data_IF_163594351551
#
_entry.id   IF_163594351551
#
_cell.length_a   1.000
_cell.length_b   1.000
_cell.length_c   1.000
_cell.angle_alpha   90.00
_cell.angle_beta   90.00
_cell.angle_gamma   90.00
#
_symmetry.space_group_name_H-M   'P 1'
#
loop_
_entity.id
_entity.type
_entity.pdbx_description
1 polymer ?
#
# COMPACT_ATOMS: atom_id res chain seq x y z
N UNK A 1 -39.48 -52.79 62.97
CA UNK A 1 -39.09 -51.82 62.65
C UNK A 1 -37.73 -51.93 61.40
N UNK A 2 -38.67 -52.29 59.70
CA UNK A 2 -38.01 -52.63 58.99
C UNK A 2 -38.53 -51.96 57.50
N UNK A 3 -39.80 -50.99 57.62
CA UNK A 3 -40.11 -50.17 57.12
C UNK A 3 -39.61 -48.53 56.61
N UNK A 4 -38.56 -47.52 57.67
CA UNK A 4 -38.50 -47.00 57.40
C UNK A 4 -37.35 -46.64 56.77
N UNK A 5 -36.49 -47.95 56.43
CA UNK A 5 -34.93 -47.90 55.59
C UNK A 5 -35.39 -47.85 54.06
N UNK A 6 -36.58 -48.29 53.85
CA UNK A 6 -36.92 -48.24 52.68
C UNK A 6 -37.34 -47.06 52.23
N UNK A 7 -37.91 -46.32 52.48
CA UNK A 7 -38.46 -44.56 51.96
C UNK A 7 -37.65 -44.15 51.55
N UNK A 8 -36.41 -43.79 52.67
CA UNK A 8 -35.06 -43.36 52.65
C UNK A 8 -34.14 -43.38 50.95
N UNK A 9 -34.38 -44.47 51.07
CA UNK A 9 -33.65 -44.75 49.50
C UNK A 9 -33.83 -44.48 48.55
N UNK A 10 -35.60 -44.31 47.68
CA UNK A 10 -35.83 -43.54 46.80
C UNK A 10 -36.30 -42.33 46.92
N UNK A 11 -36.17 -41.03 47.73
CA UNK A 11 -35.50 -39.72 47.64
C UNK A 11 -34.74 -39.20 46.58
N UNK A 12 -33.46 -39.74 46.54
CA UNK A 12 -32.99 -38.86 45.71
C UNK A 12 -33.35 -39.17 44.08
N UNK A 13 -34.24 -39.75 43.85
CA UNK A 13 -34.54 -39.69 42.21
C UNK A 13 -35.67 -38.93 42.02
N UNK A 14 -36.08 -38.28 42.84
CA UNK A 14 -37.31 -37.55 42.41
C UNK A 14 -37.34 -35.53 42.12
N UNK A 15 -36.06 -35.44 41.93
CA UNK A 15 -35.63 -34.08 41.90
C UNK A 15 -34.98 -33.51 40.46
N UNK A 16 -34.84 -34.81 39.59
CA UNK A 16 -34.69 -34.44 38.05
C UNK A 16 -35.68 -34.68 36.93
N UNK A 17 -36.89 -33.75 37.22
CA UNK A 17 -37.33 -33.54 35.87
C UNK A 17 -36.22 -32.28 35.05
N UNK A 18 -35.50 -32.55 34.52
CA UNK A 18 -34.70 -31.93 33.94
C UNK A 18 -35.92 -31.32 32.89
N UNK A 19 -35.85 -29.79 33.34
CA UNK A 19 -36.81 -28.84 32.28
C UNK A 19 -36.22 -28.98 30.76
N UNK A 20 -36.58 -29.91 29.87
CA UNK A 20 -36.16 -29.78 28.13
C UNK A 20 -36.08 -28.21 27.60
N UNK A 21 -35.16 -27.59 27.13
CA UNK A 21 -35.60 -26.43 27.12
C UNK A 21 -36.71 -26.40 25.80
N UNK A 22 -38.03 -25.48 25.91
CA UNK A 22 -38.77 -25.78 24.83
C UNK A 22 -38.14 -25.23 23.47
N UNK A 23 -38.02 -25.53 22.55
CA UNK A 23 -37.71 -25.40 21.24
C UNK A 23 -37.81 -23.96 20.87
N UNK A 24 -36.93 -23.27 20.46
CA UNK A 24 -37.32 -21.70 19.83
C UNK A 24 -38.58 -21.90 19.04
N UNK A 25 -38.97 -20.70 18.76
CA UNK A 25 -40.56 -20.15 18.08
C UNK A 25 -39.83 -20.00 16.87
N UNK A 26 -40.53 -20.54 15.74
CA UNK A 26 -40.12 -20.40 14.21
C UNK A 26 -39.98 -18.81 13.83
N UNK A 27 -40.33 -17.91 14.68
CA UNK A 27 -40.33 -16.60 14.97
C UNK A 27 -38.59 -15.87 15.02
N UNK A 28 -38.28 -16.75 16.31
CA UNK A 28 -36.97 -16.96 17.12
C UNK A 28 -35.85 -17.20 16.21
N UNK A 29 -35.94 -18.89 15.28
CA UNK A 29 -35.49 -19.16 13.83
C UNK A 29 -35.39 -18.11 13.02
N UNK A 30 -36.16 -17.57 12.66
CA UNK A 30 -36.45 -16.71 11.33
C UNK A 30 -35.59 -15.52 11.49
N UNK A 31 -35.71 -14.79 13.10
CA UNK A 31 -34.56 -13.62 13.22
C UNK A 31 -33.40 -13.97 13.16
N UNK A 32 -32.79 -15.01 14.11
CA UNK A 32 -31.85 -15.89 13.63
C UNK A 32 -31.04 -15.81 12.54
N UNK A 33 -31.89 -16.83 11.79
CA UNK A 33 -31.27 -16.51 10.54
C UNK A 33 -31.00 -15.38 9.66
N UNK A 34 -32.25 -14.42 9.54
CA UNK A 34 -31.89 -13.30 8.67
C UNK A 34 -30.88 -12.74 9.46
N UNK A 35 -30.79 -12.89 11.03
CA UNK A 35 -29.64 -11.86 11.12
C UNK A 35 -28.24 -12.73 11.21
N UNK A 36 -27.72 -13.82 10.95
CA UNK A 36 -26.90 -14.22 10.01
C UNK A 36 -26.62 -13.73 9.02
N UNK A 37 -27.48 -13.94 8.36
CA UNK A 37 -27.25 -13.64 6.38
C UNK A 37 -26.90 -12.28 6.14
N UNK A 38 -27.90 -11.19 7.09
CA UNK A 38 -27.17 -10.05 7.31
C UNK A 38 -26.06 -9.67 7.72
N UNK A 39 -25.43 -10.55 8.90
CA UNK A 39 -23.80 -10.21 9.14
C UNK A 39 -23.12 -10.69 8.35
N UNK A 40 -23.55 -11.93 7.52
CA UNK A 40 -22.48 -12.36 6.61
C UNK A 40 -22.46 -11.83 4.90
N UNK A 41 -23.23 -11.20 4.58
CA UNK A 41 -23.99 -10.16 3.60
C UNK A 41 -22.89 -8.83 3.77
N UNK A 42 -22.72 -8.36 5.14
CA UNK A 42 -22.05 -7.00 5.08
C UNK A 42 -20.29 -7.54 5.12
N UNK A 43 -20.49 -9.01 6.20
CA UNK A 43 -18.61 -9.19 6.12
C UNK A 43 -18.46 -9.45 4.47
N UNK A 44 -19.31 -10.05 3.95
CA UNK A 44 -19.18 -10.44 2.21
C UNK A 44 -18.28 -8.90 1.27
N UNK A 45 -19.84 -8.00 1.80
CA UNK A 45 -19.32 -6.82 1.23
C UNK A 45 -17.96 -5.81 1.94
N UNK A 46 -17.68 -6.04 2.97
CA UNK A 46 -16.46 -5.13 3.88
C UNK A 46 -14.90 -5.99 2.68
N UNK A 47 -15.12 -7.92 2.66
CA UNK A 47 -14.01 -7.87 2.17
C UNK A 47 -13.60 -7.51 0.58
N UNK A 48 -14.99 -7.54 -0.12
CA UNK A 48 -15.07 -6.83 -1.41
C UNK A 48 -14.31 -5.20 -1.56
N UNK A 49 -14.74 -4.95 -0.47
CA UNK A 49 -14.39 -3.75 -0.67
C UNK A 49 -12.64 -3.38 -0.22
N UNK A 50 -12.03 -4.10 0.89
CA UNK A 50 -10.66 -4.55 1.19
C UNK A 50 -10.26 -5.00 0.08
N UNK A 51 -10.40 -5.46 -0.71
CA UNK A 51 -9.73 -6.43 -2.04
C UNK A 51 -9.63 -5.23 -2.85
N UNK A 52 -10.62 -4.41 -3.20
CA UNK A 52 -11.00 -3.25 -4.32
C UNK A 52 -9.69 -2.53 -3.66
N UNK A 53 -9.63 -2.56 -2.22
CA UNK A 53 -8.34 -1.04 -2.37
C UNK A 53 -7.06 -1.98 -2.36
N UNK A 54 -6.83 -2.59 -2.00
CA UNK A 54 -5.80 -3.37 -2.03
C UNK A 54 -5.24 -3.45 -3.36
N UNK A 55 -6.09 -4.13 -4.36
CA UNK A 55 -6.08 -3.97 -5.80
C UNK A 55 -5.63 -2.42 -6.34
N UNK A 56 -6.64 -1.41 -5.92
CA UNK A 56 -6.36 -0.08 -6.78
C UNK A 56 -5.15 0.72 -6.02
N UNK A 57 -4.51 0.27 -4.77
CA UNK A 57 -3.24 0.99 -4.20
C UNK A 57 -2.43 0.51 -4.91
N UNK A 58 -2.34 -1.17 -5.23
CA UNK A 58 -1.07 -1.92 -6.25
C UNK A 58 -1.22 -1.18 -7.97
N UNK A 59 -2.36 -1.02 -7.93
CA UNK A 59 -2.52 -0.43 -9.62
C UNK A 59 -1.81 1.17 -9.33
N UNK A 60 -1.90 1.83 -8.35
CA UNK A 60 -1.45 3.42 -7.61
C UNK A 60 0.03 3.05 -7.91
N UNK A 61 0.52 2.07 -7.32
CA UNK A 61 1.96 1.53 -7.21
C UNK A 61 2.81 1.37 -8.23
N UNK A 62 1.78 0.52 -9.15
CA UNK A 62 2.52 0.61 -10.47
C UNK A 62 3.00 1.55 -11.31
N UNK A 63 1.72 2.80 -11.16
CA UNK A 63 1.59 3.94 -11.89
C UNK A 63 2.93 4.91 -11.74
N UNK A 64 2.82 4.92 -10.59
CA UNK A 64 4.27 5.89 -9.41
C UNK A 64 5.41 4.82 -9.60
N UNK A 65 5.71 3.91 -9.81
CA UNK A 65 6.78 3.57 -10.26
C UNK A 65 7.50 3.64 -11.34
N UNK A 66 5.88 3.60 -12.68
CA UNK A 66 6.54 3.40 -13.77
C UNK A 66 6.90 5.43 -14.12
N UNK A 67 6.41 5.95 -13.17
CA UNK A 67 6.83 7.49 -13.32
C UNK A 67 7.46 7.67 -13.25
N UNK A 68 8.39 6.84 -11.26
CA UNK A 68 9.73 7.35 -11.17
C UNK A 68 10.86 7.03 -12.48
N UNK A 69 10.78 5.49 -13.00
CA UNK A 69 11.35 5.28 -14.23
C UNK A 69 11.65 5.93 -14.98
N UNK A 70 10.55 7.14 -15.43
CA UNK A 70 11.14 8.07 -16.35
C UNK A 70 11.23 8.91 -15.91
N UNK A 71 11.64 9.22 -14.86
CA UNK A 71 12.55 10.56 -14.12
C UNK A 71 13.54 10.58 -14.25
N UNK A 72 14.37 9.10 -13.71
CA UNK A 72 15.41 8.25 -13.73
C UNK A 72 15.91 8.30 -15.18
N UNK A 73 15.39 7.66 -16.05
CA UNK A 73 15.77 7.70 -18.01
C UNK A 73 16.10 9.39 -17.98
N UNK A 74 15.34 10.34 -17.64
CA UNK A 74 15.19 11.90 -17.69
C UNK A 74 17.03 12.14 -17.03
N UNK A 75 16.68 11.65 -15.90
CA UNK A 75 17.93 11.96 -14.97
C UNK A 75 19.30 11.58 -15.32
N UNK A 76 19.40 10.40 -16.22
CA UNK A 76 20.38 9.92 -17.03
C UNK A 76 21.29 10.25 -18.68
N UNK A 77 19.97 11.37 -18.82
CA UNK A 77 19.72 11.63 -20.10
C UNK A 77 20.92 13.36 -19.95
N UNK A 78 20.29 13.98 -18.51
CA UNK A 78 20.66 15.03 -18.70
C UNK A 78 22.40 14.80 -17.84
N UNK A 79 22.59 13.81 -16.89
CA UNK A 79 24.03 13.24 -16.82
C UNK A 79 24.89 13.18 -18.22
N UNK A 80 24.24 12.21 -18.94
CA UNK A 80 25.27 12.01 -20.45
C UNK A 80 25.19 13.46 -20.82
N UNK A 81 24.20 14.58 -21.00
CA UNK A 81 24.80 15.79 -21.36
C UNK A 81 25.58 16.56 -20.85
N UNK A 82 25.72 16.67 -19.61
CA UNK A 82 26.45 17.33 -18.31
C UNK A 82 28.10 16.98 -18.82
N UNK A 83 28.02 15.49 -18.67
CA UNK A 83 29.37 15.07 -19.70
C UNK A 83 29.79 15.86 -20.51
N UNK A 84 29.09 15.71 -21.82
CA UNK A 84 28.83 16.33 -23.18
C UNK A 84 29.50 17.95 -23.40
N UNK A 85 28.84 18.50 -22.41
CA UNK A 85 29.16 19.99 -22.41
C UNK A 85 30.53 20.18 -21.44
N UNK A 86 30.71 19.26 -20.55
CA UNK A 86 32.13 19.61 -19.87
C UNK A 86 33.38 18.88 -20.59
N UNK A 87 33.41 17.88 -21.90
CA UNK A 87 33.76 17.63 -22.88
C UNK A 87 34.43 18.58 -23.55
N UNK A 88 33.04 19.25 -24.37
CA UNK A 88 32.46 20.56 -24.90
C UNK A 88 33.89 21.45 -24.58
N UNK A 89 33.95 21.99 -22.87
CA UNK A 89 34.15 22.84 -22.14
C UNK A 89 35.72 22.86 -22.57
N UNK A 90 36.66 21.18 -22.13
CA UNK A 90 38.15 20.90 -22.28
C UNK A 90 37.74 21.26 -23.70
N UNK A 91 37.42 20.49 -24.65
CA UNK A 91 37.66 20.92 -25.98
C UNK A 91 37.67 22.59 -26.37
N UNK A 92 36.82 23.18 -25.48
CA UNK A 92 37.50 24.87 -26.07
C UNK A 92 38.43 25.53 -25.21
N UNK A 93 38.70 25.06 -24.38
CA UNK A 93 40.28 25.79 -23.79
C UNK A 93 41.10 24.78 -24.39
N UNK A 94 41.59 23.70 -24.59
CA UNK A 94 42.74 23.21 -25.51
C UNK A 94 43.11 23.26 -26.92
N UNK A 95 41.76 23.93 -27.51
CA UNK A 95 42.04 24.58 -29.02
C UNK A 95 43.18 25.85 -29.04
N UNK A 96 44.10 25.22 -29.74
CA UNK A 96 45.00 26.74 -29.84
C UNK A 96 44.76 27.50 -31.00
N UNK A 97 43.70 27.13 -31.66
CA UNK A 97 43.47 28.08 -32.91
C UNK A 97 42.44 29.20 -32.72
N UNK A 98 42.08 28.99 -31.61
CA UNK A 98 40.71 29.92 -30.88
C UNK A 98 41.63 31.48 -30.45
N UNK A 99 41.19 32.06 -30.55
CA UNK A 99 41.80 33.81 -29.76
C UNK A 99 41.12 33.74 -28.11
N UNK A 100 42.21 34.46 -27.58
CA UNK A 100 41.32 34.17 -26.34
C UNK A 100 40.57 34.93 -25.91
N UNK A 101 39.64 35.79 -26.95
CA UNK A 101 38.23 36.73 -26.28
C UNK A 101 36.97 35.49 -26.66
N UNK A 102 37.49 34.79 -28.06
CA UNK A 102 36.54 33.50 -28.53
C UNK A 102 36.22 32.32 -28.02
N UNK A 103 37.68 32.20 -27.25
CA UNK A 103 37.85 30.82 -26.21
C UNK A 103 36.71 31.34 -24.59
N UNK A 104 36.92 32.95 -24.09
CA UNK A 104 35.81 33.69 -23.27
C UNK A 104 34.14 33.01 -23.30
N UNK A 105 34.44 33.80 -24.86
CA UNK A 105 32.89 33.63 -25.31
C UNK A 105 31.85 32.35 -25.03
N UNK A 106 32.89 31.75 -25.75
CA UNK A 106 32.52 29.78 -26.25
C UNK A 106 32.28 29.13 -24.56
N UNK A 107 33.62 29.37 -23.56
CA UNK A 107 32.94 28.94 -22.30
C UNK A 107 32.01 29.33 -21.67
N UNK A 108 31.61 30.94 -21.53
CA UNK A 108 30.67 31.29 -20.96
C UNK A 108 28.74 31.15 -21.76
N UNK A 109 29.09 30.57 -23.42
CA UNK A 109 27.95 30.26 -23.04
C UNK A 109 28.01 28.92 -22.70
N UNK A 110 28.65 27.57 -22.74
CA UNK A 110 28.68 26.29 -22.52
C UNK A 110 28.23 26.40 -21.04
N UNK A 111 28.50 26.85 -19.83
CA UNK A 111 28.91 27.35 -18.58
C UNK A 111 27.18 27.94 -18.41
N UNK A 112 26.67 28.62 -19.36
CA UNK A 112 25.20 28.96 -19.22
C UNK A 112 24.37 27.55 -19.32
N UNK A 113 24.81 26.69 -20.18
CA UNK A 113 24.18 25.78 -20.51
C UNK A 113 24.11 24.93 -19.28
N UNK A 114 25.30 24.44 -18.63
CA UNK A 114 25.58 23.62 -17.87
C UNK A 114 25.05 24.17 -16.96
N UNK A 115 24.73 25.35 -15.93
CA UNK A 115 23.74 25.89 -15.56
C UNK A 115 22.75 25.81 -15.32
N UNK A 116 22.25 25.57 -16.89
CA UNK A 116 20.41 25.14 -16.82
C UNK A 116 20.21 24.07 -16.88
N UNK A 117 20.98 23.14 -16.65
CA UNK A 117 21.20 21.56 -17.53
C UNK A 117 21.19 21.09 -15.87
N UNK A 118 22.11 21.36 -14.88
CA UNK A 118 21.87 21.47 -13.29
C UNK A 118 20.49 21.65 -13.24
N UNK A 119 20.21 23.03 -13.22
CA UNK A 119 18.92 23.46 -12.56
C UNK A 119 17.45 22.65 -13.04
N UNK A 120 17.93 21.66 -14.16
CA UNK A 120 16.95 20.76 -14.66
C UNK A 120 17.17 19.50 -14.04
N UNK A 121 18.39 18.92 -13.51
CA UNK A 121 18.72 17.97 -12.92
C UNK A 121 18.25 17.73 -11.44
N UNK A 122 18.71 19.13 -11.01
CA UNK A 122 18.25 19.04 -9.47
C UNK A 122 16.29 19.15 -9.01
N UNK A 123 15.90 19.79 -10.19
CA UNK A 123 14.29 20.04 -10.01
C UNK A 123 13.88 18.42 -10.56
N UNK A 124 14.35 17.48 -11.28
CA UNK A 124 14.01 15.83 -11.73
C UNK A 124 14.18 15.46 -10.51
N UNK A 125 15.59 14.98 -9.87
CA UNK A 125 15.92 14.66 -8.38
C UNK A 125 15.38 15.20 -7.62
N UNK A 126 14.36 16.50 -7.10
CA UNK A 126 13.24 16.03 -6.37
C UNK A 126 12.14 15.56 -6.58
N UNK A 127 11.80 15.55 -7.71
CA UNK A 127 10.39 14.82 -8.35
C UNK A 127 10.87 13.41 -8.12
N UNK A 128 11.82 12.55 -8.18
CA UNK A 128 11.85 11.86 -7.93
C UNK A 128 11.88 11.07 -6.47
N UNK A 129 12.88 11.90 -5.52
CA UNK A 129 12.17 12.37 -3.75
C UNK A 129 11.18 12.23 -3.73
N UNK A 130 10.60 13.14 -3.83
CA UNK A 130 8.84 12.81 -3.87
C UNK A 130 8.22 11.92 -4.39
N UNK A 131 8.58 11.30 -5.63
CA UNK A 131 8.17 9.92 -5.93
C UNK A 131 8.30 8.69 -5.26
N UNK A 132 9.71 8.30 -4.89
CA UNK A 132 10.04 7.63 -3.42
C UNK A 132 8.98 7.29 -2.20
N UNK A 133 8.27 8.67 -1.89
CA UNK A 133 8.34 8.70 -0.40
C UNK A 133 6.85 8.65 -0.83
N UNK A 134 6.07 8.79 -1.80
CA UNK A 134 4.79 8.16 -2.48
C UNK A 134 4.61 6.34 -2.49
N UNK A 135 6.00 6.12 -3.00
CA UNK A 135 5.72 4.01 -3.24
C UNK A 135 5.75 4.17 -2.02
N UNK A 136 6.82 4.27 -1.03
CA UNK A 136 6.38 4.10 0.25
C UNK A 136 4.97 4.36 1.18
N UNK A 137 4.64 4.93 0.67
CA UNK A 137 3.39 5.39 1.52
C UNK A 137 2.13 4.80 0.65
N UNK A 138 2.49 4.19 0.06
CA UNK A 138 1.29 3.52 -1.18
C UNK A 138 1.39 1.96 -0.46
N UNK A 139 2.93 1.68 -0.65
CA UNK A 139 3.46 0.05 0.05
C UNK A 139 3.01 0.01 1.43
N UNK A 140 2.81 0.73 2.28
CA UNK A 140 2.31 0.98 3.96
C UNK A 140 0.88 0.80 4.16
N UNK A 141 0.27 1.46 2.64
CA UNK A 141 -1.15 1.27 3.03
C UNK A 141 -1.75 -0.31 2.46
N UNK A 142 -1.05 -0.42 1.76
CA UNK A 142 -1.09 -1.94 0.67
C UNK A 142 -0.84 -3.43 1.94
N UNK A 143 0.04 -2.70 2.65
CA UNK A 143 0.25 -4.02 3.67
C UNK A 143 -0.47 -3.72 4.75
N UNK A 144 -1.43 -2.79 5.18
CA UNK A 144 -2.47 -2.62 5.99
C UNK A 144 -3.38 -3.01 5.69
N UNK A 145 -3.75 -2.84 4.05
CA UNK A 145 -4.88 -3.45 3.68
C UNK A 145 -4.91 -5.18 3.76
N UNK A 146 -3.92 -5.13 3.51
CA UNK A 146 -3.33 -6.93 3.66
C UNK A 146 -3.70 -7.61 4.47
N UNK A 147 -3.59 -6.69 5.87
CA UNK A 147 -3.20 -7.62 7.59
C UNK A 147 -4.98 -7.16 7.54
N UNK A 148 -5.89 -6.11 7.63
CA UNK A 148 -7.06 -5.99 7.44
C UNK A 148 -7.93 -7.10 7.39
N UNK A 149 -7.64 -7.64 5.32
CA UNK A 149 -7.84 -8.30 5.07
C UNK A 149 -7.97 -9.93 5.43
N UNK A 150 -6.49 -10.37 5.58
CA UNK A 150 -6.17 -11.25 6.91
C UNK A 150 -7.16 -11.71 7.90
N UNK A 151 -7.29 -10.49 8.66
CA UNK A 151 -7.78 -10.28 9.75
C UNK A 151 -9.29 -10.46 9.59
N UNK A 152 -9.93 -9.97 9.02
CA UNK A 152 -11.57 -10.20 8.44
C UNK A 152 -11.89 -11.99 7.88
N UNK A 153 -10.57 -12.33 7.35
CA UNK A 153 -10.64 -13.71 6.87
C UNK A 153 -10.54 -14.78 8.19
N UNK A 154 -10.09 -14.39 8.72
CA UNK A 154 -9.57 -15.07 10.19
C UNK A 154 -10.76 -15.64 11.16
N UNK A 155 -11.87 -14.34 10.88
CA UNK A 155 -13.06 -14.03 11.67
C UNK A 155 -14.09 -15.31 11.19
N UNK A 156 -14.29 -15.62 10.02
CA UNK A 156 -14.94 -17.12 9.20
C UNK A 156 -14.27 -18.07 10.38
#
# INVERSE_FOLDING_TARGET
MKFILTVLLILPFLGFSQRFPTPPSSRQINNQLMSQHNQMMQQQQMMRMLQNRVITDEEKLVNETNKREKLEEKQDELDIKLAQLTDELVKVNDNLNLSPEEKIKRKEKINKEIDKTLLKFDKNSKKIEASEKKIEEIEQKIEKSKKELEEEENKK
#
